data_IF_249393373513
#
_entry.id   IF_249393373513
#
_cell.length_a   1.000
_cell.length_b   1.000
_cell.length_c   1.000
_cell.angle_alpha   90.00
_cell.angle_beta   90.00
_cell.angle_gamma   90.00
#
_symmetry.space_group_name_H-M   'P 1'
#
loop_
_entity.id
_entity.type
_entity.pdbx_description
1 polymer ?
#
# COMPACT_ATOMS: atom_id res chain seq x y z
N UNK A 1 20.90 -13.01 1.20
CA UNK A 1 19.57 -12.66 2.35
C UNK A 1 18.83 -11.59 2.20
N UNK A 2 17.36 -11.50 1.88
CA UNK A 2 16.71 -10.48 1.46
C UNK A 2 16.40 -9.93 2.64
N UNK A 3 16.50 -8.71 2.99
CA UNK A 3 15.67 -8.00 4.16
C UNK A 3 14.24 -7.30 3.86
N UNK A 4 13.83 -7.03 5.37
CA UNK A 4 12.19 -6.34 5.04
C UNK A 4 12.30 -5.59 5.52
N UNK A 5 11.91 -3.95 5.42
CA UNK A 5 11.55 -2.43 6.07
C UNK A 5 10.22 -2.52 5.74
N UNK A 6 9.85 -1.24 6.47
CA UNK A 6 9.08 -0.88 7.02
C UNK A 6 8.95 0.35 6.50
N UNK A 7 7.94 1.65 6.23
CA UNK A 7 8.45 2.95 5.60
C UNK A 7 7.41 3.21 6.63
N UNK A 8 8.02 4.18 7.45
CA UNK A 8 6.89 4.66 8.32
C UNK A 8 6.63 6.28 8.28
N UNK A 9 5.27 5.90 7.87
CA UNK A 9 4.47 7.48 7.39
C UNK A 9 5.17 8.91 8.66
N UNK A 10 4.83 9.89 8.67
CA UNK A 10 4.79 11.29 9.26
C UNK A 10 3.35 10.69 10.52
N UNK A 11 3.14 11.33 11.37
CA UNK A 11 2.74 11.31 12.55
C UNK A 11 2.33 10.07 13.37
N UNK A 12 2.65 9.22 12.98
CA UNK A 12 3.06 7.81 14.12
C UNK A 12 3.89 7.18 14.21
N UNK A 13 4.33 6.11 14.98
CA UNK A 13 5.09 5.28 15.44
C UNK A 13 6.20 6.02 15.96
N UNK A 14 7.35 5.37 15.27
CA UNK A 14 8.79 6.64 15.31
C UNK A 14 8.92 8.02 15.02
N UNK A 15 7.68 8.19 14.11
CA UNK A 15 7.66 9.48 13.47
C UNK A 15 6.10 10.32 14.47
N UNK A 16 5.79 9.91 15.28
CA UNK A 16 4.85 10.38 16.05
C UNK A 16 4.41 12.05 16.35
N UNK A 17 6.01 12.62 16.62
CA UNK A 17 6.28 14.04 16.44
C UNK A 17 6.03 14.87 15.40
N UNK A 18 6.12 13.93 14.00
CA UNK A 18 5.67 15.10 12.95
C UNK A 18 4.53 15.24 12.77
N UNK A 19 4.04 16.36 11.73
CA UNK A 19 2.56 16.72 11.60
C UNK A 19 2.74 15.22 10.46
N UNK A 20 1.25 15.24 10.24
CA UNK A 20 0.58 14.62 9.58
C UNK A 20 0.32 15.56 7.71
N UNK A 21 0.99 14.89 7.08
CA UNK A 21 0.42 15.43 5.66
C UNK A 21 -0.08 15.03 4.76
N UNK A 22 -1.27 15.68 4.37
CA UNK A 22 -2.28 15.37 4.35
C UNK A 22 -3.45 15.97 2.94
N UNK A 23 -2.44 17.11 3.30
CA UNK A 23 -3.52 18.00 1.78
C UNK A 23 -2.48 18.34 0.67
N UNK A 24 -1.28 17.87 0.64
CA UNK A 24 -0.37 18.00 -0.57
C UNK A 24 0.20 16.42 -0.79
N UNK A 25 -0.48 16.05 -1.75
CA UNK A 25 0.01 14.47 -2.14
C UNK A 25 1.46 14.09 -2.64
N UNK A 26 1.60 15.25 -3.34
CA UNK A 26 3.05 15.63 -4.39
C UNK A 26 4.48 15.62 -3.28
N UNK A 27 4.52 16.61 -2.44
CA UNK A 27 4.86 16.77 -1.57
C UNK A 27 5.25 15.25 -0.68
N UNK A 28 4.28 15.01 0.14
CA UNK A 28 4.20 13.79 0.93
C UNK A 28 5.09 12.62 -0.19
N UNK A 29 4.67 12.81 -1.85
CA UNK A 29 4.77 11.48 -2.17
C UNK A 29 6.55 11.29 -2.47
N UNK A 30 7.34 13.10 -2.87
CA UNK A 30 8.33 13.45 -2.57
C UNK A 30 8.79 12.92 -1.49
N UNK A 31 8.46 13.32 -0.47
CA UNK A 31 9.40 13.34 0.45
C UNK A 31 9.13 11.25 1.27
N UNK A 32 8.47 11.05 1.03
CA UNK A 32 8.09 9.59 0.80
C UNK A 32 9.22 8.67 0.38
N UNK A 33 9.46 9.30 -1.06
CA UNK A 33 10.32 8.27 -1.78
C UNK A 33 11.75 8.86 -1.75
N UNK A 34 11.97 10.13 -0.71
CA UNK A 34 13.43 10.29 0.16
C UNK A 34 13.78 8.88 1.19
N UNK A 35 12.72 9.08 1.69
CA UNK A 35 12.80 7.87 2.89
C UNK A 35 12.89 6.63 2.21
N UNK A 36 12.13 5.98 0.98
CA UNK A 36 12.98 5.01 0.34
C UNK A 36 13.90 4.58 -0.05
N UNK A 37 14.39 5.77 -0.63
CA UNK A 37 15.76 6.16 -1.42
C UNK A 37 16.90 5.94 -0.52
N UNK A 38 16.50 6.32 1.10
CA UNK A 38 17.37 6.04 2.13
C UNK A 38 17.66 4.76 2.54
N UNK A 39 16.62 3.97 2.41
CA UNK A 39 16.44 2.33 3.16
C UNK A 39 16.86 1.99 1.99
N UNK A 40 17.18 2.15 0.41
CA UNK A 40 17.17 1.29 -0.46
C UNK A 40 18.64 1.34 -0.65
N UNK A 41 19.37 2.18 -0.95
CA UNK A 41 21.13 2.55 -0.94
C UNK A 41 21.08 2.02 -2.45
N UNK A 42 20.39 2.49 -3.54
CA UNK A 42 20.61 1.99 -4.85
C UNK A 42 20.80 0.59 -4.49
N UNK A 43 20.22 -0.92 -3.39
CA UNK A 43 20.14 -1.77 -3.74
C UNK A 43 18.47 -2.45 -4.44
N UNK A 44 18.53 -3.28 -5.67
CA UNK A 44 16.80 -3.94 -6.07
C UNK A 44 16.46 -4.59 -5.03
N UNK A 45 15.24 -4.14 -5.16
CA UNK A 45 13.64 -3.94 -4.54
C UNK A 45 12.62 -4.21 -4.79
N UNK A 46 11.80 -5.15 -4.21
CA UNK A 46 9.90 -5.16 -4.22
C UNK A 46 9.81 -4.36 -3.68
N UNK A 47 8.44 -3.96 -3.68
CA UNK A 47 7.25 -3.15 -3.08
C UNK A 47 6.33 -4.24 -2.75
N UNK A 48 5.74 -4.43 -1.07
CA UNK A 48 4.63 -4.83 -0.97
C UNK A 48 4.01 -3.77 -0.65
N UNK A 49 2.50 -3.39 -0.44
CA UNK A 49 1.57 -2.59 -0.25
C UNK A 49 0.21 -3.10 -0.01
N UNK A 50 -0.66 -2.69 1.08
CA UNK A 50 -2.10 -2.87 1.17
C UNK A 50 -2.57 -1.73 1.67
N UNK A 51 -4.08 -1.92 0.54
CA UNK A 51 -4.55 -1.00 0.86
C UNK A 51 -4.25 0.97 0.50
N UNK A 52 -4.40 1.67 1.13
CA UNK A 52 -3.14 2.97 0.92
C UNK A 52 -1.71 2.43 0.51
N UNK A 53 -1.55 1.55 1.42
CA UNK A 53 0.25 1.06 0.77
C UNK A 53 0.33 0.76 -0.31
N UNK A 54 -0.42 0.13 -1.08
CA UNK A 54 -0.87 -0.30 -2.45
C UNK A 54 -0.50 0.87 -3.33
N UNK A 55 -1.32 1.75 -2.71
CA UNK A 55 -1.64 3.16 -3.76
C UNK A 55 -0.28 3.92 -3.51
N UNK A 56 0.51 3.85 -2.59
CA UNK A 56 1.62 4.58 -2.25
C UNK A 56 3.06 3.69 -2.96
N UNK A 57 2.98 2.40 -3.03
CA UNK A 57 3.86 1.51 -3.48
C UNK A 57 4.08 1.77 -5.17
N UNK A 58 2.67 1.82 -5.58
CA UNK A 58 2.51 2.06 -7.04
C UNK A 58 3.19 3.74 -7.57
N UNK A 59 2.57 4.47 -6.97
CA UNK A 59 3.08 6.10 -7.56
C UNK A 59 5.06 6.08 -6.68
N UNK A 60 5.18 5.46 -5.63
CA UNK A 60 6.54 5.74 -5.49
C UNK A 60 7.23 4.71 -6.39
N UNK A 61 6.68 4.21 -7.24
CA UNK A 61 7.32 3.27 -8.10
C UNK A 61 7.44 4.36 -9.73
N UNK A 62 6.16 4.59 -9.83
CA UNK A 62 5.98 5.44 -11.06
C UNK A 62 7.34 6.90 -10.68
N UNK A 63 7.16 7.94 -9.38
CA UNK A 63 8.09 8.75 -9.01
C UNK A 63 9.83 8.30 -9.22
N UNK A 64 9.60 6.98 -8.88
CA UNK A 64 11.13 6.40 -8.84
C UNK A 64 11.96 6.57 -9.75
N UNK A 65 11.09 6.06 -11.24
CA UNK A 65 11.17 5.63 -12.23
C UNK A 65 11.12 6.60 -13.46
N UNK A 66 10.52 7.82 -13.21
CA UNK A 66 10.32 9.01 -13.77
C UNK A 66 11.51 9.93 -12.97
N UNK A 67 12.15 9.96 -12.06
CA UNK A 67 12.91 11.04 -11.55
C UNK A 67 14.36 10.05 -11.61
N UNK A 68 14.61 9.05 -11.35
CA UNK A 68 16.01 8.31 -10.45
C UNK A 68 16.04 6.88 -11.16
N UNK A 69 15.64 7.17 -12.76
CA UNK A 69 15.34 5.97 -13.76
C UNK A 69 15.60 4.35 -12.80
N UNK A 70 14.76 4.42 -11.48
CA UNK A 70 14.66 3.19 -11.19
C UNK A 70 12.99 2.74 -10.59
N UNK A 71 13.53 1.58 -10.71
CA UNK A 71 12.09 0.71 -10.52
C UNK A 71 12.10 -0.21 -9.30
N UNK A 72 10.96 -0.94 -8.91
CA UNK A 72 11.20 -2.21 -8.05
C UNK A 72 11.41 -3.56 -9.58
N UNK A 73 11.72 -4.67 -8.98
CA UNK A 73 11.64 -5.86 -9.59
C UNK A 73 10.30 -6.71 -9.51
N UNK A 74 9.67 -6.31 -8.84
CA UNK A 74 7.99 -6.49 -8.49
C UNK A 74 7.62 -6.01 -7.75
N UNK A 75 5.98 -5.27 -8.48
CA UNK A 75 5.18 -4.73 -7.55
C UNK A 75 3.98 -5.71 -6.94
N UNK A 76 4.23 -5.38 -5.86
CA UNK A 76 3.11 -7.27 -5.35
C UNK A 76 1.53 -5.59 -4.42
N UNK A 77 0.60 -5.49 -4.72
CA UNK A 77 -0.15 -5.23 -4.02
C UNK A 77 -1.67 -5.76 -3.49
N UNK A 78 -2.07 -5.10 -2.04
CA UNK A 78 -2.97 -6.11 -1.68
C UNK A 78 -4.42 -5.35 -1.22
N UNK A 79 -5.56 -5.86 -1.35
CA UNK A 79 -7.12 -5.24 -1.74
C UNK A 79 -7.25 -3.57 -1.75
N UNK A 80 -6.88 -3.49 -3.14
CA UNK A 80 -6.89 -2.15 -3.58
C UNK A 80 -7.32 -2.18 -5.00
N UNK A 81 -8.05 -1.13 -5.22
CA UNK A 81 -8.98 -0.85 -6.92
C UNK A 81 -8.00 -0.16 -7.01
N UNK A 82 -7.89 -0.63 -8.85
CA UNK A 82 -6.74 0.24 -9.52
C UNK A 82 -6.88 1.61 -9.82
N UNK A 83 -5.90 2.57 -9.80
CA UNK A 83 -5.90 3.62 -9.57
C UNK A 83 -7.26 4.33 -10.56
N UNK A 84 -7.09 3.74 -11.51
CA UNK A 84 -8.08 4.48 -12.83
C UNK A 84 -9.39 4.37 -12.70
N UNK A 85 -9.62 3.57 -12.38
CA UNK A 85 -11.11 3.05 -12.27
C UNK A 85 -11.56 2.87 -10.45
N UNK A 86 -10.54 3.56 -9.51
CA UNK A 86 -10.80 3.70 -7.94
C UNK A 86 -11.52 4.99 -8.08
N UNK A 87 -13.08 4.56 -7.78
CA UNK A 87 -14.00 5.66 -7.28
C UNK A 87 -14.39 6.44 -5.55
N UNK A 88 -13.06 7.43 -5.56
CA UNK A 88 -13.35 7.48 -3.89
C UNK A 88 -14.32 8.67 -3.87
N UNK A 89 -15.60 8.07 -3.28
CA UNK A 89 -16.49 8.94 -3.01
C UNK A 89 -16.87 8.93 -1.19
N UNK A 90 -15.38 9.08 -0.73
CA UNK A 90 -15.64 8.94 0.79
C UNK A 90 -15.37 10.41 1.06
N UNK A 91 -16.18 11.22 1.71
CA UNK A 91 -16.23 11.93 2.55
C UNK A 91 -15.84 12.10 4.02
N UNK A 92 -14.56 12.30 3.95
CA UNK A 92 -13.62 12.05 5.41
C UNK A 92 -14.13 13.06 6.48
N UNK A 93 -14.59 14.36 6.09
CA UNK A 93 -15.00 15.78 6.55
C UNK A 93 -16.05 15.38 7.79
N UNK A 94 -17.42 14.54 6.92
CA UNK A 94 -18.62 14.03 7.93
C UNK A 94 -18.23 13.17 8.44
N UNK A 95 -17.19 12.47 8.50
CA UNK A 95 -17.02 11.10 9.59
C UNK A 95 -16.49 11.68 11.24
N UNK A 96 -17.29 11.07 11.94
CA UNK A 96 -16.75 11.31 13.79
C UNK A 96 -15.54 10.21 14.03
N UNK A 97 -14.88 10.55 14.84
CA UNK A 97 -13.78 9.26 15.75
C UNK A 97 -15.07 8.46 15.84
N UNK A 98 -15.97 8.23 16.51
CA UNK A 98 -16.53 7.27 16.80
C UNK A 98 -16.90 6.23 15.08
N UNK A 99 -17.34 7.25 14.02
CA UNK A 99 -17.89 6.27 13.11
C UNK A 99 -16.26 5.51 12.59
N UNK A 100 -14.82 6.41 12.78
CA UNK A 100 -14.17 5.91 12.39
C UNK A 100 -13.51 4.75 13.16
N UNK A 101 -13.99 4.79 14.57
CA UNK A 101 -13.62 3.78 15.43
C UNK A 101 -14.57 1.99 15.10
N UNK A 102 -15.42 2.48 14.74
CA UNK A 102 -16.74 1.51 14.32
C UNK A 102 -16.01 1.07 12.27
N UNK A 103 -15.31 1.97 11.89
CA UNK A 103 -15.05 1.21 10.64
C UNK A 103 -13.39 0.36 10.91
N UNK A 104 -12.69 0.69 11.62
CA UNK A 104 -11.49 0.28 12.59
C UNK A 104 -11.96 -1.12 13.08
N UNK A 105 -13.09 -1.44 13.80
CA UNK A 105 -13.95 -2.46 14.36
C UNK A 105 -14.47 -3.52 13.40
N UNK A 106 -15.32 -2.66 12.14
CA UNK A 106 -15.38 -3.77 11.31
C UNK A 106 -14.57 -4.52 9.93
N UNK A 107 -13.75 -3.68 9.49
CA UNK A 107 -12.14 -4.50 8.64
C UNK A 107 -11.94 -5.56 9.35
N UNK A 108 -11.75 -5.68 10.76
CA UNK A 108 -11.02 -7.23 11.19
C UNK A 108 -9.25 -6.71 11.00
N UNK A 109 -8.90 -7.26 11.53
CA UNK A 109 -7.73 -7.36 11.66
C UNK A 109 -7.22 -6.08 13.24
N UNK A 110 -7.86 -5.69 13.73
CA UNK A 110 -6.92 -4.88 14.65
C UNK A 110 -6.93 -5.21 15.90
N UNK A 111 -5.53 -5.18 16.29
CA UNK A 111 -4.85 -5.75 17.13
C UNK A 111 -5.73 -5.97 18.47
N UNK A 112 -6.44 -6.85 19.45
CA UNK A 112 -6.95 -6.96 20.92
C UNK A 112 -6.77 -5.78 21.69
N UNK A 113 -4.59 -5.37 21.44
CA UNK A 113 -4.38 -4.23 22.39
C UNK A 113 -5.38 -3.03 21.71
N UNK A 114 -5.76 -2.51 20.93
CA UNK A 114 -5.88 -1.53 20.53
C UNK A 114 -7.52 -1.27 21.27
N UNK A 115 -8.21 -2.64 20.64
CA UNK A 115 -9.82 -2.60 21.52
C UNK A 115 -9.89 -3.00 22.53
N UNK A 116 -9.19 -3.22 23.61
CA UNK A 116 -8.86 -2.84 24.62
C UNK A 116 -8.51 -1.74 25.68
N UNK A 117 -8.31 -0.42 24.69
CA UNK A 117 -7.75 0.95 25.33
C UNK A 117 -8.41 1.81 24.69
N UNK A 118 -9.57 2.48 25.10
CA UNK A 118 -9.61 3.87 24.54
C UNK A 118 -9.20 4.81 24.11
N UNK A 119 -7.79 5.28 24.55
CA UNK A 119 -6.95 6.14 24.23
C UNK A 119 -6.42 5.16 22.61
N UNK A 120 -5.89 4.37 22.84
CA UNK A 120 -4.80 3.72 21.53
C UNK A 120 -6.25 3.42 20.79
N UNK A 121 -7.45 3.09 20.77
CA UNK A 121 -8.32 3.32 19.57
C UNK A 121 -8.71 4.88 19.25
N UNK A 122 -8.38 5.62 20.05
CA UNK A 122 -8.30 7.30 19.10
C UNK A 122 -6.92 7.58 19.06
N UNK A 123 -5.73 7.01 18.85
CA UNK A 123 -4.99 7.00 18.05
C UNK A 123 -4.96 6.83 17.10
N UNK A 124 -5.55 5.18 16.97
CA UNK A 124 -5.83 4.58 15.26
C UNK A 124 -6.66 5.43 14.37
N UNK A 125 -7.99 6.39 15.44
CA UNK A 125 -9.14 7.06 14.55
C UNK A 125 -8.24 7.39 14.01
N UNK A 126 -7.28 8.55 14.78
CA UNK A 126 -6.72 9.83 14.23
C UNK A 126 -5.71 9.37 13.31
N UNK A 127 -4.91 8.27 13.24
CA UNK A 127 -4.09 7.96 11.91
C UNK A 127 -5.05 7.48 10.77
N UNK A 128 -6.34 6.52 10.92
CA UNK A 128 -6.97 6.32 9.99
C UNK A 128 -7.58 7.49 8.86
N UNK A 129 -8.13 8.86 10.15
CA UNK A 129 -8.52 9.54 9.12
C UNK A 129 -7.78 10.75 8.28
N UNK A 130 -6.03 11.10 8.84
CA UNK A 130 -5.09 11.32 8.20
C UNK A 130 -4.60 10.36 6.68
N UNK A 131 -5.00 9.04 6.96
CA UNK A 131 -4.63 8.02 5.63
C UNK A 131 -5.75 8.23 5.14
N UNK A 132 -7.32 8.44 4.80
CA UNK A 132 -8.15 8.54 4.34
C UNK A 132 -8.43 10.31 3.73
N UNK A 133 -7.87 11.39 4.62
CA UNK A 133 -7.60 12.35 4.15
C UNK A 133 -6.82 12.50 3.11
N UNK A 134 -5.47 11.61 3.40
CA UNK A 134 -4.69 11.91 1.89
C UNK A 134 -5.42 11.07 1.12
N UNK A 135 -6.07 9.96 0.61
CA UNK A 135 -6.56 8.96 -0.25
C UNK A 135 -7.40 9.95 -0.54
N UNK A 136 -8.26 10.43 0.35
CA UNK A 136 -9.63 11.77 -0.85
C UNK A 136 -8.86 12.51 -1.44
N UNK A 137 -7.72 13.17 -1.04
CA UNK A 137 -6.88 14.21 -1.62
C UNK A 137 -6.38 13.31 -3.08
N UNK A 138 -6.04 12.11 -2.85
CA UNK A 138 -5.53 11.93 -4.18
C UNK A 138 -6.18 12.32 -5.43
N UNK A 139 -5.35 12.32 -6.53
CA UNK A 139 -5.94 12.60 -7.72
C UNK A 139 -5.13 11.28 -8.98
N UNK A 140 -5.96 10.63 -9.90
CA UNK A 140 -4.90 10.19 -10.31
C UNK A 140 -5.29 11.35 -12.22
N UNK A 141 -4.27 11.52 -12.37
CA UNK A 141 -3.64 12.09 -13.25
C UNK A 141 -3.12 11.59 -14.61
N UNK A 142 -4.23 11.18 -15.89
CA UNK A 142 -3.64 10.14 -16.72
C UNK A 142 -2.94 10.92 -17.61
N UNK A 143 -2.71 12.73 -18.04
CA UNK A 143 -1.29 13.11 -18.54
C UNK A 143 0.03 12.82 -17.84
N UNK A 144 -0.15 12.29 -16.56
CA UNK A 144 1.43 11.85 -16.48
C UNK A 144 1.19 10.27 -16.11
N UNK A 145 0.75 9.79 -16.79
CA UNK A 145 0.31 8.14 -16.80
C UNK A 145 1.11 7.47 -18.27
N UNK A 146 1.83 8.37 -18.93
CA UNK A 146 2.49 7.73 -19.96
C UNK A 146 3.49 6.56 -19.31
N UNK A 147 4.08 6.83 -18.21
CA UNK A 147 5.05 6.03 -17.40
C UNK A 147 4.16 4.71 -17.00
N UNK A 148 4.12 3.47 -17.79
CA UNK A 148 3.86 2.45 -17.57
C UNK A 148 5.02 1.68 -17.00
N UNK A 149 4.63 1.31 -15.57
CA UNK A 149 6.11 0.26 -15.19
C UNK A 149 6.46 -0.98 -16.09
N UNK A 150 7.31 -1.30 -16.11
CA UNK A 150 8.35 -2.56 -16.62
C UNK A 150 7.98 -3.86 -16.05
N UNK A 151 7.78 -3.54 -14.32
CA UNK A 151 8.24 -4.77 -13.22
C UNK A 151 6.62 -5.82 -13.72
N UNK A 152 7.06 -7.22 -13.37
CA UNK A 152 5.92 -7.38 -12.86
C UNK A 152 4.79 -7.06 -11.80
N UNK A 153 3.71 -7.50 -11.83
CA UNK A 153 2.14 -6.96 -10.75
C UNK A 153 2.01 -7.88 -10.26
N UNK A 154 1.84 -8.45 -9.17
CA UNK A 154 1.11 -9.32 -8.47
C UNK A 154 -0.42 -8.20 -7.78
N UNK A 155 -1.42 -9.11 -7.71
CA UNK A 155 -2.44 -8.52 -7.14
C UNK A 155 -3.20 -9.72 -6.10
N UNK A 156 -3.15 -9.20 -4.64
CA UNK A 156 -3.90 -9.85 -3.57
C UNK A 156 -4.97 -9.29 -3.11
N UNK A 157 -5.98 -10.59 -2.63
CA UNK A 157 -7.12 -9.66 -2.21
C UNK A 157 -8.21 -11.14 -1.63
N UNK A 158 -9.03 -10.16 -0.33
CA UNK A 158 -9.36 -11.29 0.21
C UNK A 158 -10.89 -11.84 -0.38
N UNK A 159 -11.65 -13.08 -0.09
CA UNK A 159 -12.10 -13.30 -0.49
C UNK A 159 -13.82 -12.59 -0.34
N UNK A 160 -13.53 -12.39 0.52
CA UNK A 160 -15.28 -11.20 1.30
C UNK A 160 -14.69 -9.58 1.32
N UNK A 161 -13.42 -9.22 0.35
CA UNK A 161 -13.44 -7.76 0.23
C UNK A 161 -12.51 -7.49 -1.31
N UNK A 162 -13.48 -8.53 -2.43
CA UNK A 162 -12.95 -8.55 -4.08
C UNK A 162 -12.78 -6.61 -4.48
N UNK A 163 -11.73 -6.43 -5.21
CA UNK A 163 -11.24 -5.02 -5.23
C UNK A 163 -11.32 -5.14 -7.41
N UNK A 164 -11.80 -4.02 -7.76
CA UNK A 164 -11.57 -4.10 -9.32
C UNK A 164 -9.93 -3.90 -9.61
N UNK A 165 -9.47 -5.27 -9.46
CA UNK A 165 -8.00 -5.13 -9.48
C UNK A 165 -7.50 -5.45 -10.82
N UNK A 166 -8.65 -5.66 -11.71
CA UNK A 166 -8.10 -5.84 -13.69
C UNK A 166 -7.60 -4.90 -14.38
N UNK A 167 -7.77 -3.60 -13.73
CA UNK A 167 -7.43 -2.10 -14.09
C UNK A 167 -5.86 -2.42 -13.89
N UNK A 168 -5.20 -2.77 -12.99
CA UNK A 168 -3.61 -3.24 -12.64
C UNK A 168 -3.02 -3.73 -13.63
N UNK A 169 -3.67 -4.19 -14.54
CA UNK A 169 -2.89 -5.19 -15.38
C UNK A 169 -2.53 -3.68 -16.55
N UNK A 170 -3.31 -2.59 -16.67
CA UNK A 170 -2.82 -1.61 -17.74
C UNK A 170 -1.85 -1.17 -17.25
N UNK A 171 -1.30 -0.89 -16.21
CA UNK A 171 -0.65 0.17 -15.31
C UNK A 171 1.10 -0.43 -15.80
N UNK A 172 1.36 -1.87 -16.10
CA UNK A 172 2.20 -1.92 -16.51
C UNK A 172 2.53 -3.10 -17.65
N UNK A 173 3.41 -3.44 -18.07
CA UNK A 173 4.29 -3.92 -19.57
C UNK A 173 4.67 -5.16 -19.24
N UNK A 174 4.68 -5.59 -17.19
CA UNK A 174 5.61 -7.00 -16.82
C UNK A 174 4.57 -7.55 -16.98
N UNK A 175 4.76 -9.25 -16.63
CA UNK A 175 3.12 -9.83 -16.13
C UNK A 175 2.28 -9.20 -14.74
N UNK A 176 1.37 -9.47 -15.52
CA UNK A 176 0.25 -9.83 -14.20
C UNK A 176 -0.26 -11.14 -13.45
N UNK A 177 -0.48 -11.16 -12.24
CA UNK A 177 -1.25 -11.93 -11.70
C UNK A 177 -2.12 -11.68 -10.51
N UNK A 178 -2.80 -12.06 -10.42
CA UNK A 178 -3.63 -12.03 -8.98
C UNK A 178 -4.60 -13.63 -8.39
N UNK A 179 -3.92 -12.87 -7.10
CA UNK A 179 -4.34 -14.76 -6.36
C UNK A 179 -5.17 -13.80 -4.64
N UNK A 180 -6.79 -14.81 -5.01
CA UNK A 180 -7.62 -14.64 -3.92
C UNK A 180 -7.46 -15.64 -3.00
N UNK A 181 -7.14 -15.00 -1.67
CA UNK A 181 -7.53 -15.77 -0.36
C UNK A 181 -8.85 -15.61 0.58
N UNK A 182 -8.90 -16.44 1.39
CA UNK A 182 -10.12 -16.55 1.89
C UNK A 182 -9.87 -15.33 3.37
N UNK A 183 -11.21 -14.85 3.22
CA UNK A 183 -10.89 -14.09 4.62
C UNK A 183 -11.66 -12.31 4.05
N UNK A 184 -11.37 -11.34 4.91
CA UNK A 184 -12.07 -9.97 4.67
C UNK A 184 -10.88 -9.19 3.91
N UNK A 185 -10.97 -7.97 4.36
CA UNK A 185 -9.94 -6.58 4.43
C UNK A 185 -8.74 -7.27 4.51
N UNK A 186 -8.33 -7.47 6.04
CA UNK A 186 -7.16 -7.90 6.45
C UNK A 186 -6.80 -9.45 6.52
N UNK A 187 -7.53 -10.12 5.30
CA UNK A 187 -7.24 -11.61 4.84
C UNK A 187 -6.00 -12.49 5.47
N UNK A 188 -4.84 -11.70 5.03
CA UNK A 188 -3.30 -11.84 5.60
C UNK A 188 -2.88 -12.33 6.81
N UNK A 189 -4.02 -11.79 7.69
CA UNK A 189 -3.88 -12.13 9.48
C UNK A 189 -5.10 -13.35 9.47
N UNK A 190 -5.62 -13.70 8.49
CA UNK A 190 -6.58 -15.07 9.10
C UNK A 190 -6.00 -16.41 8.72
N UNK A 191 -6.70 -17.51 9.40
CA UNK A 191 -5.99 -18.31 8.75
C UNK A 191 -4.89 -19.27 8.25
N UNK A 192 -3.99 -18.56 8.74
CA UNK A 192 -2.77 -19.22 8.51
C UNK A 192 -2.35 -18.36 6.75
N UNK A 193 -2.74 -17.69 6.22
CA UNK A 193 -2.64 -16.95 4.98
C UNK A 193 -1.39 -15.97 5.15
N UNK A 194 -1.29 -15.33 5.90
CA UNK A 194 0.65 -15.22 6.35
C UNK A 194 1.52 -15.90 5.46
N UNK A 195 1.39 -17.19 5.83
CA UNK A 195 2.62 -18.39 5.22
C UNK A 195 1.89 -18.75 3.31
N UNK A 196 0.85 -18.67 3.38
CA UNK A 196 0.22 -18.34 1.86
C UNK A 196 0.64 -17.29 0.75
N UNK A 197 0.99 -15.79 1.24
CA UNK A 197 1.18 -14.89 0.89
C UNK A 197 2.61 -14.64 0.80
N UNK A 198 3.49 -14.66 1.72
CA UNK A 198 4.60 -15.45 1.71
C UNK A 198 5.20 -16.51 1.14
N UNK A 199 5.03 -17.28 0.44
CA UNK A 199 4.97 -18.05 0.36
C UNK A 199 4.49 -17.48 -1.86
N UNK A 200 3.60 -16.69 -2.36
CA UNK A 200 3.58 -16.16 -3.62
C UNK A 200 4.16 -14.87 -3.31
N UNK A 201 4.66 -14.39 -2.45
CA UNK A 201 5.75 -13.68 -2.43
C UNK A 201 6.86 -13.63 -2.99
N UNK A 202 7.55 -14.90 -2.24
CA UNK A 202 8.81 -15.55 -2.45
C UNK A 202 9.15 -16.52 -3.75
N UNK A 203 7.63 -16.77 -3.96
CA UNK A 203 7.91 -17.65 -5.68
C UNK A 203 7.77 -16.56 -7.06
N UNK A 204 7.27 -14.93 -6.69
CA UNK A 204 7.38 -13.69 -7.48
C UNK A 204 8.36 -13.40 -7.50
N UNK A 205 9.45 -13.35 -6.43
CA UNK A 205 10.72 -12.36 -6.16
C UNK A 205 11.53 -13.63 -6.34
N UNK A 206 11.55 -15.05 -6.69
CA UNK A 206 12.66 -15.91 -6.70
C UNK A 206 13.31 -15.68 -8.55
N UNK A 207 12.09 -14.99 -9.17
CA UNK A 207 11.65 -15.47 -10.77
C UNK A 207 13.19 -14.11 -10.98
N UNK A 208 13.20 -13.04 -10.16
CA UNK A 208 14.91 -12.13 -10.47
C UNK A 208 15.90 -13.10 -9.64
N UNK A 209 16.02 -13.27 -8.76
CA UNK A 209 17.48 -14.28 -8.45
C UNK A 209 17.67 -15.27 -9.14
N UNK A 210 18.28 -15.03 -10.20
CA UNK A 210 18.91 -15.95 -10.96
C UNK A 210 20.50 -15.43 -10.62
N UNK A 211 21.18 -16.90 -10.05
CA UNK A 211 22.26 -16.74 -9.69
C UNK A 211 22.88 -16.02 -11.08
N UNK A 212 24.22 -15.33 -10.53
CA UNK A 212 25.44 -14.93 -11.66
C UNK A 212 25.78 -15.87 -11.51
N UNK A 213 26.15 -16.68 -13.04
CA UNK A 213 27.14 -17.78 -13.01
C UNK A 213 28.38 -17.91 -12.77
#
# INVERSE_FOLDING_TARGET
MSTVHGVCLPGRESRFKESFIIDDWESFLSDFCEDVLEILKGKPFAFWGHSLGARLCFEAAKYLKLYYNSQPVHLLISSATAPQVAKITLDVSTLTDDDLIKKISSWGGTPKVLTESKDMMKIAARVLRADLTLLQNYRFEESATGVVLDCPLTCFDGSDDLHDQDGWAELTSGSFKRHVLPGGHFYFMEGGNELSLTNHISDALRLHYTPSP
#
